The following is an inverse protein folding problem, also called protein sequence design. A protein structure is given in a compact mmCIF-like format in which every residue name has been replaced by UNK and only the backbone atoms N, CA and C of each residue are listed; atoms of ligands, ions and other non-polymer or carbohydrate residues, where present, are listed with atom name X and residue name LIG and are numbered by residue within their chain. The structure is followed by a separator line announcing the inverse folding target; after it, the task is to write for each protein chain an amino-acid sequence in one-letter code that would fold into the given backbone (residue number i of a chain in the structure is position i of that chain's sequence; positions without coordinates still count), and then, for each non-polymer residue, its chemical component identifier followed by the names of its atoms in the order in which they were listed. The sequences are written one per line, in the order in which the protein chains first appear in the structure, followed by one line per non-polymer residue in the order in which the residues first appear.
data_IF_497358216994
#
_entry.id   IF_497358216994
#
_cell.length_a   1.000
_cell.length_b   1.000
_cell.length_c   1.000
_cell.angle_alpha   90.00
_cell.angle_beta   90.00
_cell.angle_gamma   90.00
#
_symmetry.space_group_name_H-M   'P 1'
#
loop_
_entity.id
_entity.type
_entity.pdbx_description
1 polymer ?
#
# COMPACT_ATOMS: atom_id res chain seq x y z
N UNK A 1 -48.34 49.90 20.79
CA UNK A 1 -48.43 49.84 19.59
C UNK A 1 -47.17 48.32 19.31
N UNK A 2 -47.34 47.16 19.16
CA UNK A 2 -46.88 45.87 19.13
C UNK A 2 -46.13 45.82 17.75
N UNK A 3 -45.00 45.01 17.37
CA UNK A 3 -45.05 44.39 16.26
C UNK A 3 -43.44 45.28 15.48
N UNK A 4 -41.98 44.62 15.27
CA UNK A 4 -42.40 43.23 14.78
C UNK A 4 -41.03 42.79 15.14
N UNK A 5 -41.22 40.85 15.53
CA UNK A 5 -40.38 39.82 15.81
C UNK A 5 -40.13 39.06 15.42
N UNK A 6 -40.83 38.57 13.99
CA UNK A 6 -40.61 37.82 12.93
C UNK A 6 -39.81 37.42 11.69
N UNK A 7 -38.85 38.40 11.49
CA UNK A 7 -37.54 38.12 10.50
C UNK A 7 -36.48 37.95 10.30
N UNK A 8 -36.45 37.49 11.57
CA UNK A 8 -34.78 37.11 12.10
C UNK A 8 -34.51 35.60 12.09
N UNK A 9 -35.60 34.98 11.62
CA UNK A 9 -35.35 33.37 11.64
C UNK A 9 -35.29 32.19 10.66
N UNK A 10 -34.60 33.10 9.38
CA UNK A 10 -34.91 32.23 8.29
C UNK A 10 -33.67 32.53 7.33
N UNK A 11 -32.29 33.66 8.05
CA UNK A 11 -31.47 33.70 7.69
C UNK A 11 -29.59 32.40 7.85
N UNK A 12 -30.50 31.52 8.91
CA UNK A 12 -29.35 30.82 9.39
C UNK A 12 -29.17 29.31 8.45
N UNK A 13 -30.05 28.77 7.60
CA UNK A 13 -29.71 27.51 7.60
C UNK A 13 -29.85 27.52 5.87
N UNK A 14 -28.64 27.96 5.26
CA UNK A 14 -28.56 28.06 4.00
C UNK A 14 -26.76 27.86 3.93
N UNK A 15 -25.88 27.75 5.31
CA UNK A 15 -24.20 28.00 5.38
C UNK A 15 -23.93 25.94 5.64
N UNK A 16 -25.17 25.28 5.14
CA UNK A 16 -24.74 23.84 5.50
C UNK A 16 -24.34 22.87 4.28
N UNK A 17 -24.51 23.54 3.36
CA UNK A 17 -24.06 22.79 1.83
C UNK A 17 -22.35 23.07 1.50
N UNK A 18 -21.78 22.52 2.31
CA UNK A 18 -20.48 21.98 2.06
C UNK A 18 -20.72 21.10 1.02
N UNK A 19 -19.66 22.11 -0.66
CA UNK A 19 -19.34 21.34 -1.93
C UNK A 19 -18.77 20.25 -1.45
N UNK A 20 -19.40 19.12 -1.19
CA UNK A 20 -18.76 17.64 -0.87
C UNK A 20 -19.75 16.69 -2.87
N UNK A 21 -18.35 16.40 -3.29
CA UNK A 21 -18.59 16.37 -4.61
C UNK A 21 -18.68 14.94 -5.11
N UNK A 22 -18.78 13.99 -4.12
CA UNK A 22 -18.63 12.89 -4.03
C UNK A 22 -19.22 11.91 -2.71
N UNK A 23 -19.55 12.53 -1.72
CA UNK A 23 -20.43 11.06 -0.53
C UNK A 23 -18.60 11.10 0.28
N UNK A 24 -19.25 10.61 1.66
CA UNK A 24 -18.63 10.68 2.34
C UNK A 24 -17.95 9.11 2.53
N UNK A 25 -16.40 8.73 2.29
CA UNK A 25 -16.40 7.37 2.41
C UNK A 25 -16.66 7.15 3.85
N UNK A 26 -18.07 5.76 3.48
CA UNK A 26 -18.27 5.17 4.65
C UNK A 26 -17.61 4.22 5.43
N UNK A 27 -16.54 3.72 5.06
CA UNK A 27 -15.60 2.65 5.42
C UNK A 27 -16.26 1.18 5.05
N UNK A 28 -15.00 -0.07 4.41
CA UNK A 28 -15.47 -0.89 3.65
C UNK A 28 -14.25 -1.92 4.34
N UNK A 29 -14.64 -3.35 4.26
CA UNK A 29 -13.94 -4.37 4.21
C UNK A 29 -12.47 -4.08 3.46
N UNK A 30 -11.52 -4.14 4.63
CA UNK A 30 -10.21 -3.98 3.51
C UNK A 30 -9.28 -4.99 3.04
N UNK A 31 -10.54 -6.41 3.77
CA UNK A 31 -9.74 -7.79 3.45
C UNK A 31 -10.48 -8.14 1.85
N UNK A 32 -12.21 -7.75 1.67
CA UNK A 32 -12.33 -7.67 0.38
C UNK A 32 -11.21 -6.62 -0.54
N UNK A 33 -11.61 -5.58 -0.03
CA UNK A 33 -10.22 -4.26 -0.97
C UNK A 33 -9.26 -4.97 -1.01
N UNK A 34 -8.49 -5.71 -0.66
CA UNK A 34 -7.15 -6.55 -1.23
C UNK A 34 -7.25 -6.70 -2.36
N UNK A 35 -8.34 -7.91 -2.19
CA UNK A 35 -8.79 -8.87 -3.32
C UNK A 35 -9.05 -7.98 -4.69
N UNK A 36 -10.39 -7.00 -4.79
CA UNK A 36 -10.43 -6.37 -5.67
C UNK A 36 -9.39 -5.29 -5.93
N UNK A 37 -8.48 -4.76 -5.15
CA UNK A 37 -7.33 -4.38 -5.74
C UNK A 37 -6.46 -5.16 -6.58
N UNK A 38 -5.97 -6.12 -6.14
CA UNK A 38 -5.35 -7.10 -6.62
C UNK A 38 -5.82 -7.19 -8.26
N UNK A 39 -7.04 -7.32 -8.16
CA UNK A 39 -7.20 -7.98 -9.47
C UNK A 39 -7.71 -6.76 -10.68
N UNK A 40 -8.53 -5.40 -9.96
CA UNK A 40 -8.71 -4.74 -10.90
C UNK A 40 -7.75 -3.20 -10.91
N UNK A 41 -6.92 -3.47 -9.98
CA UNK A 41 -6.51 -1.68 -9.95
C UNK A 41 -4.38 -2.00 -10.02
N UNK A 42 -4.73 -3.76 -9.19
CA UNK A 42 -2.61 -4.22 -9.28
C UNK A 42 -2.06 -4.27 -10.78
N UNK A 43 -2.70 -4.32 -12.09
CA UNK A 43 -2.09 -4.38 -13.07
C UNK A 43 -1.53 -2.98 -13.81
N UNK A 44 -2.01 -1.68 -12.90
CA UNK A 44 -2.16 -0.67 -13.00
C UNK A 44 -0.91 0.13 -11.99
N UNK A 45 -1.29 0.12 -10.82
CA UNK A 45 -0.68 0.65 -9.55
C UNK A 45 0.20 -0.39 -8.87
N UNK A 46 1.44 0.14 -8.90
CA UNK A 46 2.10 -0.85 -7.04
C UNK A 46 1.58 -0.38 -6.17
N UNK A 47 1.48 -1.49 -4.83
CA UNK A 47 1.12 -1.02 -3.70
C UNK A 47 1.91 -2.54 -2.85
N UNK A 48 2.59 -2.24 -2.59
CA UNK A 48 3.50 -3.12 -1.57
C UNK A 48 2.76 -4.06 -0.77
N UNK A 49 1.85 -3.67 0.02
CA UNK A 49 1.01 -4.54 0.76
C UNK A 49 -0.18 -5.24 0.08
N UNK A 50 -0.35 -4.80 -1.06
CA UNK A 50 -0.86 -6.12 -2.43
C UNK A 50 -0.13 -6.66 -3.11
N UNK A 51 1.45 -7.07 -3.39
CA UNK A 51 2.09 -7.37 -3.90
C UNK A 51 1.99 -7.26 -5.60
N UNK A 52 1.50 -5.69 -5.57
CA UNK A 52 1.74 -5.43 -7.01
C UNK A 52 2.38 -4.66 -7.70
N UNK A 53 2.95 -4.63 -9.17
CA UNK A 53 3.86 -4.00 -9.34
C UNK A 53 3.66 -3.43 -10.69
N UNK A 54 2.37 -3.08 -11.18
CA UNK A 54 1.92 -1.89 -12.23
C UNK A 54 2.77 -0.84 -12.38
N UNK A 55 3.14 0.23 -13.26
CA UNK A 55 3.82 1.19 -13.42
C UNK A 55 3.28 1.93 -14.19
N UNK A 56 2.35 1.56 -14.61
CA UNK A 56 1.34 2.40 -15.75
C UNK A 56 0.15 4.04 -14.77
N UNK A 57 -0.09 3.20 -13.62
CA UNK A 57 -0.18 4.54 -13.06
C UNK A 57 0.65 4.70 -11.21
N UNK A 58 0.57 5.72 -10.79
CA UNK A 58 1.75 5.69 -9.60
C UNK A 58 1.81 4.48 -8.99
N UNK A 59 2.70 4.68 -8.26
CA UNK A 59 3.03 4.11 -6.84
C UNK A 59 2.55 4.64 -5.31
N UNK A 60 1.63 3.72 -5.15
CA UNK A 60 0.49 3.83 -3.93
C UNK A 60 1.48 4.37 -2.85
N UNK A 61 2.03 3.72 -2.54
CA UNK A 61 3.44 4.04 -1.15
C UNK A 61 3.67 5.21 -1.25
N UNK A 62 4.36 5.48 -2.45
CA UNK A 62 5.15 6.69 -2.72
C UNK A 62 3.67 8.00 -2.68
N UNK A 63 2.96 7.71 -3.90
CA UNK A 63 1.86 8.91 -3.40
C UNK A 63 1.48 9.24 -2.14
N UNK A 64 0.99 8.40 -1.14
CA UNK A 64 1.01 8.66 0.52
C UNK A 64 1.49 8.37 0.92
N UNK A 65 3.06 8.22 0.89
CA UNK A 65 3.96 8.15 2.18
C UNK A 65 4.04 9.70 2.65
N UNK A 66 4.57 10.63 1.59
CA UNK A 66 4.43 12.05 2.07
C UNK A 66 3.45 12.55 2.72
N UNK A 67 1.91 12.01 3.03
CA UNK A 67 0.65 12.66 3.08
C UNK A 67 0.56 11.98 4.76
N UNK A 68 1.20 10.70 5.06
CA UNK A 68 0.72 9.95 5.93
C UNK A 68 2.33 11.20 7.18
N UNK A 69 3.64 11.27 6.60
CA UNK A 69 4.09 12.18 7.13
C UNK A 69 3.98 13.51 7.39
N UNK A 70 2.71 14.33 6.90
CA UNK A 70 2.23 15.37 7.42
C UNK A 70 1.11 15.48 8.24
N UNK A 71 1.05 13.94 8.36
CA UNK A 71 0.05 13.78 9.44
C UNK A 71 -1.95 13.44 8.77
N UNK A 72 -2.07 13.59 7.65
CA UNK A 72 -3.10 12.90 6.96
C UNK A 72 -3.52 11.95 7.87
N UNK A 73 -4.79 11.86 7.99
CA UNK A 73 -5.81 11.00 9.09
C UNK A 73 -5.98 9.52 7.52
N UNK A 74 -6.08 8.29 7.97
CA UNK A 74 -6.55 7.16 7.60
C UNK A 74 -8.02 7.46 6.55
N UNK A 75 -9.06 8.26 6.94
CA UNK A 75 -10.19 8.73 6.76
C UNK A 75 -10.16 10.01 5.81
N UNK A 76 -8.76 10.80 5.59
CA UNK A 76 -8.21 11.56 4.32
C UNK A 76 -7.91 11.13 3.47
N UNK A 77 -7.09 9.89 3.56
CA UNK A 77 -6.50 9.12 2.38
C UNK A 77 -7.37 7.91 2.07
N UNK A 78 -8.72 7.92 2.56
CA UNK A 78 -9.69 6.84 2.11
C UNK A 78 -10.88 7.62 1.49
N UNK A 79 -11.04 8.85 1.57
CA UNK A 79 -11.52 9.50 0.58
C UNK A 79 -11.11 10.43 -0.20
N UNK A 80 -10.05 10.17 -0.25
CA UNK A 80 -8.82 10.68 -1.55
C UNK A 80 -9.21 9.62 -2.82
N UNK A 81 -9.16 8.47 -2.36
CA UNK A 81 -8.67 6.82 -2.49
C UNK A 81 -10.21 6.75 -3.74
N UNK A 82 -10.94 7.17 -2.60
CA UNK A 82 -12.75 7.32 -3.07
C UNK A 82 -12.90 7.90 -4.44
N UNK A 83 -12.56 9.40 -4.05
CA UNK A 83 -12.99 10.09 -5.44
C UNK A 83 -11.73 9.74 -6.26
N UNK A 84 -10.81 9.62 -6.36
CA UNK A 84 -9.78 8.63 -7.78
C UNK A 84 -10.52 7.79 -8.21
N UNK A 85 -11.12 6.82 -7.62
CA UNK A 85 -11.50 6.01 -8.16
C UNK A 85 -13.23 6.28 -8.70
N UNK A 86 -14.02 7.35 -8.65
CA UNK A 86 -14.76 8.05 -9.51
C UNK A 86 -14.89 8.54 -10.28
N UNK A 87 -14.08 9.52 -9.85
CA UNK A 87 -13.45 11.13 -11.15
C UNK A 87 -11.80 10.95 -11.08
N UNK A 88 -11.73 9.59 -11.65
CA UNK A 88 -10.44 9.50 -12.33
C UNK A 88 -10.21 10.32 -13.50
N UNK A 89 -9.12 10.36 -14.36
CA UNK A 89 -9.13 10.88 -15.38
C UNK A 89 -8.08 10.16 -16.22
N UNK A 90 -8.39 9.65 -17.18
CA UNK A 90 -7.60 9.00 -18.19
C UNK A 90 -5.90 9.29 -18.24
N UNK A 91 -5.15 8.53 -17.90
CA UNK A 91 -5.15 7.07 -18.56
C UNK A 91 -6.10 6.31 -17.25
N UNK A 92 -6.28 6.52 -16.34
CA UNK A 92 -6.66 5.97 -15.42
C UNK A 92 -8.73 5.54 -15.66
N UNK A 93 -9.10 4.30 -15.70
CA UNK A 93 -10.68 4.50 -16.05
C UNK A 93 -11.45 4.82 -14.74
N UNK A 94 -12.31 5.29 -15.15
CA UNK A 94 -13.22 5.63 -14.20
C UNK A 94 -14.05 4.51 -13.66
N UNK A 95 -14.65 4.73 -12.23
CA UNK A 95 -15.52 3.67 -11.66
C UNK A 95 -14.93 1.79 -12.05
N UNK A 96 -13.96 2.03 -12.14
CA UNK A 96 -13.44 -0.10 -12.40
C UNK A 96 -13.92 -0.62 -10.79
N UNK A 97 -14.21 0.01 -10.23
CA UNK A 97 -15.37 -0.62 -8.59
C UNK A 97 -16.32 0.24 -8.61
N UNK A 98 -17.41 0.40 -7.47
CA UNK A 98 -18.23 1.33 -7.29
C UNK A 98 -18.90 0.52 -6.50
N UNK A 99 -20.24 1.66 -5.65
CA UNK A 99 -20.61 0.91 -4.33
C UNK A 99 -19.76 0.63 -3.26
N UNK A 100 -20.06 -0.44 -2.37
CA UNK A 100 -19.78 -0.37 -1.40
C UNK A 100 -18.13 -1.72 -1.88
N UNK A 101 -17.59 -1.79 -3.01
CA UNK A 101 -16.74 -2.17 -3.99
C UNK A 101 -15.62 -1.47 -3.88
N UNK A 102 -15.85 0.02 -4.35
CA UNK A 102 -15.42 1.11 -4.23
C UNK A 102 -14.45 1.61 -2.59
N UNK A 103 -15.85 1.31 -1.70
CA UNK A 103 -15.67 1.65 -0.70
C UNK A 103 -14.41 0.80 0.12
N UNK A 104 -14.48 -0.17 -0.12
CA UNK A 104 -13.48 -1.37 0.26
C UNK A 104 -12.28 -1.35 -0.52
N UNK A 105 -12.26 -1.50 -1.48
CA UNK A 105 -10.61 -0.78 -2.37
C UNK A 105 -10.53 0.64 -1.34
N UNK A 106 -11.05 1.59 -1.27
CA UNK A 106 -10.38 3.00 -0.48
C UNK A 106 -10.03 2.67 0.96
N UNK A 107 -10.50 1.68 1.32
CA UNK A 107 -10.47 1.69 3.05
C UNK A 107 -9.15 0.84 3.04
N UNK A 108 -8.85 -0.31 2.04
CA UNK A 108 -7.86 -1.16 1.99
C UNK A 108 -6.35 -0.23 1.46
N UNK A 109 -6.39 0.20 0.93
CA UNK A 109 -5.19 1.15 0.02
C UNK A 109 -5.28 2.77 1.36
N UNK A 110 -6.50 3.23 1.95
CA UNK A 110 -6.16 4.09 2.99
C UNK A 110 -5.53 3.20 4.19
N UNK A 111 -5.92 2.09 4.62
CA UNK A 111 -5.48 1.77 5.71
C UNK A 111 -3.57 0.60 5.37
N UNK A 112 -2.68 0.88 4.08
CA UNK A 112 -1.68 -0.05 4.66
C UNK A 112 -0.78 1.20 3.13
N UNK A 113 -1.49 2.04 2.13
CA UNK A 113 -0.46 2.79 1.44
C UNK A 113 0.12 3.74 1.64
N UNK A 114 1.70 4.19 2.28
CA UNK A 114 2.28 4.96 2.39
C UNK A 114 2.63 4.64 3.90
N UNK A 115 2.41 3.49 4.57
CA UNK A 115 2.43 3.45 6.02
C UNK A 115 3.63 3.00 6.38
N UNK A 116 4.10 2.96 5.80
CA UNK A 116 5.47 2.08 5.79
C UNK A 116 5.36 0.76 6.14
N UNK A 117 3.88 0.57 6.81
CA UNK A 117 3.54 -0.62 7.48
C UNK A 117 3.41 -1.53 5.48
N UNK A 118 4.39 -2.12 4.94
CA UNK A 118 3.69 -3.20 4.15
C UNK A 118 3.25 -4.07 5.39
N UNK A 119 2.50 -5.15 4.58
CA UNK A 119 2.50 -6.58 5.69
C UNK A 119 3.18 -7.10 5.64
N UNK A 120 4.84 -6.93 5.26
CA UNK A 120 6.37 -6.94 6.13
C UNK A 120 6.41 -6.80 7.35
N UNK A 121 6.01 -5.51 7.36
CA UNK A 121 5.83 -5.42 9.03
C UNK A 121 5.19 -5.79 10.20
N UNK A 122 4.16 -6.37 10.03
CA UNK A 122 3.41 -7.59 11.12
C UNK A 122 3.69 -8.52 10.04
N UNK A 123 4.18 -8.68 9.12
CA UNK A 123 4.19 -10.19 8.33
C UNK A 123 5.29 -11.50 9.15
N UNK A 124 4.94 -12.13 9.87
CA UNK A 124 6.15 -13.20 9.82
C UNK A 124 6.22 -14.43 8.65
N UNK A 125 5.54 -13.70 7.85
CA UNK A 125 5.78 -14.56 6.12
C UNK A 125 7.17 -14.38 5.67
N UNK A 126 8.44 -15.22 5.43
CA UNK A 126 9.65 -14.68 4.81
C UNK A 126 8.89 -14.14 3.36
N UNK A 127 8.23 -15.07 2.90
CA UNK A 127 7.73 -14.37 0.98
C UNK A 127 7.55 -13.13 0.75
N UNK A 128 6.40 -12.53 2.24
CA UNK A 128 5.79 -11.62 2.03
C UNK A 128 7.06 -10.22 2.48
N UNK A 129 7.45 -10.81 3.46
CA UNK A 129 8.91 -9.86 4.45
C UNK A 129 9.83 -9.49 2.79
N UNK A 130 10.29 -10.24 1.75
CA UNK A 130 10.95 -10.60 1.04
C UNK A 130 10.52 -9.73 0.12
N UNK A 131 9.60 -9.46 -0.45
CA UNK A 131 8.95 -8.89 -1.44
C UNK A 131 8.93 -7.37 -1.55
N UNK A 132 8.39 -7.42 -0.18
CA UNK A 132 8.03 -5.81 -0.10
C UNK A 132 9.37 -5.10 0.30
N UNK A 133 10.74 -5.72 1.18
CA UNK A 133 11.42 -5.35 1.54
C UNK A 133 13.20 -5.35 0.51
N UNK A 134 12.94 -6.52 -0.30
CA UNK A 134 14.13 -7.14 -0.88
C UNK A 134 13.90 -7.00 -2.33
N UNK A 135 12.57 -7.44 -2.86
CA UNK A 135 12.16 -7.80 -4.28
C UNK A 135 12.76 -6.67 -5.83
N UNK A 136 12.40 -5.58 -5.14
CA UNK A 136 13.00 -3.95 -5.47
C UNK A 136 14.50 -4.26 -6.31
N UNK A 137 14.99 -4.43 -5.97
CA UNK A 137 16.87 -4.70 -5.73
C UNK A 137 16.94 -6.32 -6.38
N UNK A 138 16.78 -7.32 -5.76
CA UNK A 138 17.12 -8.63 -6.12
C UNK A 138 16.11 -8.99 -6.61
N UNK A 139 16.07 -10.29 -7.61
CA UNK A 139 15.78 -11.24 -8.36
C UNK A 139 15.30 -12.45 -7.83
N UNK A 140 14.36 -12.93 -7.48
CA UNK A 140 14.11 -14.47 -7.05
C UNK A 140 12.54 -14.79 -7.19
N UNK A 141 12.83 -15.91 -8.22
CA UNK A 141 11.53 -16.58 -8.95
C UNK A 141 10.36 -17.12 -8.19
N UNK A 142 10.64 -17.35 -7.03
CA UNK A 142 9.32 -18.03 -6.00
C UNK A 142 8.74 -16.62 -5.31
N UNK A 143 9.61 -15.27 -5.35
CA UNK A 143 8.98 -14.46 -5.07
C UNK A 143 8.17 -13.10 -5.96
N UNK A 144 8.44 -13.88 -7.39
CA UNK A 144 7.91 -13.39 -8.60
C UNK A 144 8.59 -12.20 -8.79
N UNK A 145 9.97 -11.71 -8.42
CA UNK A 145 10.66 -10.57 -8.42
C UNK A 145 11.72 -10.52 -9.36
N UNK A 146 11.65 -9.87 -10.09
CA UNK A 146 13.02 -9.15 -11.29
C UNK A 146 13.96 -8.29 -10.79
N UNK A 147 14.30 -8.17 -9.65
CA UNK A 147 15.09 -6.31 -9.16
C UNK A 147 16.61 -6.63 -9.69
N UNK A 148 17.32 -6.00 -10.49
CA UNK A 148 18.60 -5.78 -10.83
C UNK A 148 19.29 -5.07 -10.04
N UNK A 149 19.47 -4.49 -9.13
CA UNK A 149 20.36 -3.54 -8.21
C UNK A 149 21.14 -4.49 -7.30
N UNK A 150 20.86 -5.68 -7.00
CA UNK A 150 21.16 -6.59 -6.41
C UNK A 150 21.68 -7.99 -6.96
N UNK A 151 22.10 -8.84 -6.55
CA UNK A 151 22.81 -10.11 -7.00
C UNK A 151 21.14 -10.73 -7.08
N UNK A 152 21.25 -11.34 -8.34
CA UNK A 152 20.24 -12.83 -8.61
C UNK A 152 20.53 -13.76 -7.39
N UNK A 153 19.42 -13.86 -6.91
CA UNK A 153 19.31 -15.14 -5.68
C UNK A 153 19.14 -16.28 -5.64
N UNK A 154 18.77 -16.70 -7.05
CA UNK A 154 18.37 -18.00 -7.86
C UNK A 154 19.47 -18.36 -8.48
N UNK A 155 20.69 -17.21 -9.18
CA UNK A 155 21.48 -17.55 -9.09
C UNK A 155 23.17 -18.02 -7.90
N UNK A 156 22.22 -17.21 -7.00
CA UNK A 156 23.34 -17.27 -5.76
C UNK A 156 23.50 -18.40 -5.05
N UNK A 157 22.36 -18.67 -4.87
CA UNK A 157 21.31 -19.43 -3.30
C UNK A 157 22.54 -19.74 -2.49
N UNK A 158 22.38 -18.69 -1.56
CA UNK A 158 23.24 -18.02 -0.38
C UNK A 158 22.14 -19.25 0.80
N UNK A 159 23.17 -19.58 1.57
CA UNK A 159 22.91 -20.39 2.47
C UNK A 159 22.37 -19.51 3.82
N UNK A 160 21.50 -19.75 5.11
CA UNK A 160 20.52 -19.45 5.59
C UNK A 160 21.88 -18.35 6.42
N UNK A 161 23.01 -19.18 6.46
CA UNK A 161 23.91 -17.74 7.72
C UNK A 161 24.28 -16.55 7.04
N UNK A 162 24.88 -16.41 5.81
CA UNK A 162 24.83 -15.29 5.18
C UNK A 162 23.72 -14.78 4.72
N UNK A 163 23.29 -15.58 4.03
CA UNK A 163 21.46 -14.35 3.97
C UNK A 163 20.82 -13.33 5.85
N UNK A 164 21.10 -14.22 6.36
CA UNK A 164 21.02 -13.29 7.69
C UNK A 164 21.75 -12.26 8.35
N UNK A 165 23.04 -12.98 7.91
CA UNK A 165 24.31 -12.02 8.25
C UNK A 165 24.11 -10.67 7.46
N UNK A 166 23.77 -10.55 6.22
CA UNK A 166 23.99 -9.60 5.19
C UNK A 166 22.60 -8.82 5.47
N UNK A 167 20.82 -9.58 5.76
CA UNK A 167 20.14 -8.86 6.10
C UNK A 167 20.34 -8.12 7.36
N UNK A 168 21.22 -8.46 8.28
CA UNK A 168 21.36 -7.53 9.52
C UNK A 168 22.29 -6.50 9.31
N UNK A 169 23.68 -6.69 8.65
CA UNK A 169 24.01 -5.69 8.90
C UNK A 169 24.31 -4.82 7.13
N UNK A 170 23.79 -5.64 6.12
CA UNK A 170 23.93 -4.84 4.81
C UNK A 170 25.10 -5.15 4.39
N UNK A 171 25.28 -3.89 2.58
CA UNK A 171 26.51 -3.80 2.28
C UNK A 171 26.37 -3.26 1.87
N UNK A 172 27.80 -2.87 0.53
CA UNK A 172 28.00 -1.80 -0.26
C UNK A 172 27.02 -0.75 -0.93
N UNK A 173 25.58 -1.57 -1.24
CA UNK A 173 24.56 -1.23 -1.66
C UNK A 173 23.55 -1.25 -0.92
N UNK A 174 23.53 -2.46 -0.09
CA UNK A 174 22.68 -3.39 0.14
C UNK A 174 21.86 -2.35 1.84
N UNK A 175 21.01 -1.61 2.02
CA UNK A 175 20.96 -1.27 3.29
C UNK A 175 20.66 -2.45 5.06
N UNK A 176 21.21 -1.72 5.63
CA UNK A 176 20.88 -3.09 6.70
C UNK A 176 19.66 -2.75 7.81
N UNK A 177 18.90 -4.12 7.56
CA UNK A 177 17.87 -4.00 8.16
C UNK A 177 17.52 -4.30 9.65
N UNK A 178 18.85 -4.46 10.50
CA UNK A 178 18.60 -4.30 11.84
C UNK A 178 18.19 -3.31 12.02
N UNK A 179 16.61 -3.20 12.53
CA UNK A 179 16.25 -1.94 13.59
C UNK A 179 14.86 -1.95 12.63
N UNK A 180 15.07 -2.22 11.24
CA UNK A 180 14.06 -1.95 10.80
C UNK A 180 12.75 -2.86 10.35
N UNK A 181 13.50 -4.23 10.57
CA UNK A 181 12.87 -5.61 10.75
C UNK A 181 13.02 -6.24 12.00
N UNK A 182 12.26 -6.51 12.34
CA UNK A 182 12.49 -7.52 14.10
C UNK A 182 13.49 -8.83 13.70
N UNK A 183 14.03 -9.10 15.00
CA UNK A 183 14.94 -10.57 15.02
C UNK A 183 13.76 -11.52 14.15
N UNK A 184 12.70 -11.52 14.56
CA UNK A 184 11.81 -13.12 14.04
C UNK A 184 11.97 -12.62 12.60
N UNK A 185 11.60 -11.87 12.09
CA UNK A 185 11.10 -11.16 10.50
C UNK A 185 12.32 -11.67 9.91
N UNK A 186 14.07 -10.86 9.97
CA UNK A 186 15.16 -11.29 9.36
C UNK A 186 15.22 -12.53 9.76
N UNK A 187 14.72 -13.48 10.79
CA UNK A 187 15.18 -14.98 10.50
C UNK A 187 14.14 -16.05 9.60
N UNK A 188 12.66 -15.10 9.52
CA UNK A 188 11.89 -15.63 8.61
C UNK A 188 11.95 -15.16 7.06
N UNK A 189 12.58 -14.05 6.85
CA UNK A 189 13.12 -13.57 5.39
C UNK A 189 14.07 -14.49 4.89
N UNK A 190 15.54 -14.99 6.21
CA UNK A 190 16.35 -15.72 5.79
C UNK A 190 16.18 -16.85 5.42
N UNK A 191 15.05 -17.70 5.86
CA UNK A 191 14.99 -19.22 6.06
C UNK A 191 14.53 -18.98 4.44
N UNK A 192 13.20 -18.07 4.15
CA UNK A 192 12.74 -18.49 3.00
C UNK A 192 13.26 -18.06 2.12
N UNK A 193 14.52 -16.92 1.87
CA UNK A 193 14.93 -17.28 0.21
C UNK A 193 16.34 -18.21 0.53
N UNK A 194 17.14 -18.24 1.59
CA UNK A 194 17.74 -19.46 1.23
C UNK A 194 16.61 -21.20 1.09
N UNK A 195 15.79 -21.21 1.44
CA UNK A 195 15.02 -22.40 1.04
C UNK A 195 14.58 -22.77 -0.31
N UNK A 196 14.48 -21.42 -0.38
CA UNK A 196 13.46 -21.20 -2.41
C UNK A 196 14.87 -21.01 -3.28
N UNK A 197 15.80 -20.38 -3.04
CA UNK A 197 17.19 -19.45 -4.09
C UNK A 197 17.09 -20.72 -4.69
N UNK A 198 17.04 -20.73 -6.50
CA UNK A 198 17.45 -21.84 -7.69
C UNK A 198 16.64 -22.86 -7.71
N UNK A 199 15.98 -23.03 -6.81
CA UNK A 199 14.37 -23.88 -6.83
C UNK A 199 13.51 -23.45 -7.80
N UNK A 200 13.46 -24.22 -9.13
CA UNK A 200 12.09 -24.16 -10.12
C UNK A 200 10.80 -23.70 -9.57
N UNK A 201 9.82 -23.21 -8.85
CA UNK A 201 9.02 -22.93 -8.81
C UNK A 201 7.98 -24.00 -9.66
#
# INVERSE_FOLDING_TARGET
MRRPAAVLALATALLAAGCGTGGIAKGGDPSKGKQLFQAKCGGCHTLADAGTHGQTGPNLDDAFGPDRKQGFKQVTIEQVVRDQIELAVPPMPKNLVTGSDADAVAAYVAQVAGTGVTAAKNSTNGKDIFTANCGSCHTLADAGTTGTVGPNLDQLKPPLAIVQHQVINGGSVMPAFKGTLTPAQITAVAKYVSSVAGKKG
#
